data_IF_491480308729
#
_entry.id   IF_491480308729
#
_cell.length_a   1.000
_cell.length_b   1.000
_cell.length_c   1.000
_cell.angle_alpha   90.00
_cell.angle_beta   90.00
_cell.angle_gamma   90.00
#
_symmetry.space_group_name_H-M   'P 1'
#
loop_
_entity.id
_entity.type
_entity.pdbx_description
1 polymer ?
#
# COMPACT_ATOMS: atom_id res chain seq x y z
N UNK A 1 -34.92 -15.92 2.04
CA UNK A 1 -33.98 -16.96 1.55
C UNK A 1 -32.88 -15.52 1.01
N UNK A 2 -31.75 -15.07 1.36
CA UNK A 2 -30.55 -14.40 0.72
C UNK A 2 -29.26 -14.82 1.47
N UNK A 3 -28.80 -16.14 0.77
CA UNK A 3 -27.58 -16.69 1.60
C UNK A 3 -26.62 -15.96 0.51
N UNK A 4 -25.91 -15.08 0.12
CA UNK A 4 -25.32 -14.71 -0.84
C UNK A 4 -24.22 -13.37 -0.22
N UNK A 5 -23.10 -13.68 -0.38
CA UNK A 5 -21.82 -12.40 -0.51
C UNK A 5 -20.99 -12.62 0.93
N UNK A 6 -20.77 -13.66 1.59
CA UNK A 6 -19.67 -13.84 2.51
C UNK A 6 -18.46 -14.74 1.85
N UNK A 7 -18.22 -14.67 0.50
CA UNK A 7 -17.14 -15.70 -0.15
C UNK A 7 -16.32 -14.41 -0.90
N UNK A 8 -16.81 -13.17 -1.52
CA UNK A 8 -16.39 -12.57 -2.16
C UNK A 8 -14.86 -11.71 -1.93
N UNK A 9 -14.77 -11.09 -0.97
CA UNK A 9 -13.54 -10.22 -0.04
C UNK A 9 -12.46 -11.54 -0.22
N UNK A 10 -12.52 -12.56 0.04
CA UNK A 10 -11.13 -13.50 0.22
C UNK A 10 -10.74 -13.80 -1.47
N UNK A 11 -11.74 -13.96 -2.31
CA UNK A 11 -11.17 -14.05 -3.81
C UNK A 11 -10.67 -12.65 -4.10
N UNK A 12 -11.08 -11.74 -4.09
CA UNK A 12 -10.68 -10.07 -5.13
C UNK A 12 -9.44 -10.25 -4.26
N UNK A 13 -8.80 -10.63 -2.94
CA UNK A 13 -7.65 -10.08 -2.58
C UNK A 13 -6.72 -11.31 -2.82
N UNK A 14 -7.17 -12.76 -3.52
CA UNK A 14 -5.90 -13.95 -3.94
C UNK A 14 -5.88 -13.12 -5.56
N UNK A 15 -6.66 -12.21 -6.43
CA UNK A 15 -6.47 -12.15 -7.80
C UNK A 15 -5.99 -10.82 -7.88
N UNK A 16 -6.03 -9.85 -6.84
CA UNK A 16 -5.43 -9.16 -6.38
C UNK A 16 -3.98 -9.03 -6.22
N UNK A 17 -3.56 -9.86 -5.24
CA UNK A 17 -1.87 -10.64 -5.30
C UNK A 17 -1.44 -11.12 -5.93
N UNK A 18 -2.12 -12.33 -7.15
CA UNK A 18 -1.72 -12.14 -8.66
C UNK A 18 -1.25 -11.15 -9.36
N UNK A 19 -2.26 -10.37 -9.54
CA UNK A 19 -2.11 -9.16 -10.18
C UNK A 19 -1.39 -8.36 -10.19
N UNK A 20 -0.69 -8.21 -8.75
CA UNK A 20 0.25 -7.36 -8.49
C UNK A 20 1.21 -8.48 -8.73
N UNK A 21 1.65 -9.88 -7.94
CA UNK A 21 3.19 -10.57 -8.63
C UNK A 21 3.50 -10.61 -9.93
N UNK A 22 2.18 -10.72 -10.81
CA UNK A 22 2.45 -10.32 -12.82
C UNK A 22 2.65 -9.14 -12.78
N UNK A 23 2.71 -8.64 -12.30
CA UNK A 23 2.66 -6.70 -13.07
C UNK A 23 4.00 -6.61 -13.33
N UNK A 24 4.61 -5.81 -13.89
CA UNK A 24 6.03 -4.66 -13.90
C UNK A 24 5.81 -3.80 -13.11
N UNK A 25 4.17 -3.11 -13.27
CA UNK A 25 3.86 -2.00 -12.39
C UNK A 25 2.00 -2.07 -12.16
N UNK A 26 2.08 -1.55 -11.26
CA UNK A 26 0.57 -1.64 -9.76
C UNK A 26 0.32 -0.23 -10.16
N UNK A 27 -0.96 0.18 -11.19
CA UNK A 27 -1.63 1.58 -10.84
C UNK A 27 -2.79 0.99 -10.09
N UNK A 28 -2.83 1.83 -9.29
CA UNK A 28 -3.74 2.12 -8.13
C UNK A 28 -4.71 3.32 -8.24
N UNK A 29 -6.14 3.16 -7.99
CA UNK A 29 -6.73 4.16 -8.61
C UNK A 29 -7.73 4.38 -7.65
N UNK A 30 -8.05 5.68 -7.33
CA UNK A 30 -8.66 5.99 -6.42
C UNK A 30 -9.84 7.13 -6.85
N UNK A 31 -11.04 7.64 -5.96
CA UNK A 31 -11.71 8.86 -6.58
C UNK A 31 -11.24 10.02 -5.25
N UNK A 32 -10.97 11.24 -5.74
CA UNK A 32 -10.72 12.04 -4.55
C UNK A 32 -9.40 12.00 -3.64
N UNK A 33 -9.25 12.62 -2.99
CA UNK A 33 -8.01 12.58 -2.11
C UNK A 33 -7.43 10.70 -1.61
N UNK A 34 -5.97 10.55 -1.41
CA UNK A 34 -5.60 9.68 -0.29
C UNK A 34 -6.24 9.95 1.24
N UNK A 35 -7.42 9.09 1.15
CA UNK A 35 -8.15 8.98 2.56
C UNK A 35 -7.61 7.64 3.11
N UNK A 36 -8.15 7.74 4.53
CA UNK A 36 -7.50 6.46 5.39
C UNK A 36 -8.41 4.89 4.92
N UNK A 37 -9.44 4.92 4.07
CA UNK A 37 -9.80 3.53 3.51
C UNK A 37 -8.82 3.26 1.98
N UNK A 38 -8.24 4.03 1.50
CA UNK A 38 -7.39 3.59 0.32
C UNK A 38 -5.99 3.45 0.80
N UNK A 39 -5.53 4.19 2.05
CA UNK A 39 -4.55 3.53 2.84
C UNK A 39 -4.65 2.14 3.75
N UNK A 40 -6.02 2.08 4.15
CA UNK A 40 -6.63 0.55 4.51
C UNK A 40 -6.19 -0.77 3.52
N UNK A 41 -6.82 -0.34 2.51
CA UNK A 41 -6.82 -1.12 1.04
C UNK A 41 -5.37 -1.56 0.45
N UNK A 42 -4.52 -0.15 0.67
CA UNK A 42 -2.65 -0.38 0.38
C UNK A 42 -2.79 -1.02 2.27
N UNK A 43 -2.49 -0.88 2.72
CA UNK A 43 -1.97 -1.91 3.86
C UNK A 43 -2.03 -3.26 3.71
N UNK A 44 -3.15 -3.63 3.41
CA UNK A 44 -3.77 -5.04 2.98
C UNK A 44 -2.22 -5.34 1.74
N UNK A 45 -2.43 -4.73 0.92
CA UNK A 45 -1.52 -5.18 -0.15
C UNK A 45 -0.31 -5.50 0.45
N UNK A 46 0.11 -4.86 1.19
CA UNK A 46 1.54 -4.47 1.75
C UNK A 46 1.84 -5.96 2.93
N UNK A 47 0.15 -6.44 3.78
CA UNK A 47 0.69 -7.57 4.34
C UNK A 47 0.49 -8.90 3.22
N UNK A 48 -0.28 -8.97 2.25
CA UNK A 48 -0.41 -9.73 1.28
C UNK A 48 1.22 -10.16 0.64
N UNK A 49 1.92 -8.86 0.44
CA UNK A 49 3.12 -9.27 -0.51
C UNK A 49 4.11 -9.89 1.03
N UNK A 50 3.86 -9.14 2.40
CA UNK A 50 4.68 -9.70 3.44
C UNK A 50 4.79 -11.37 4.05
N UNK A 51 3.06 -11.77 3.31
CA UNK A 51 2.90 -12.93 3.48
C UNK A 51 3.61 -13.71 2.37
N UNK A 52 3.48 -13.15 0.72
CA UNK A 52 4.14 -14.29 -0.11
C UNK A 52 5.57 -13.98 0.14
N UNK A 53 6.56 -13.50 0.48
CA UNK A 53 7.47 -13.45 1.00
C UNK A 53 8.59 -13.97 1.84
N UNK A 54 7.21 -14.48 3.32
CA UNK A 54 7.13 -15.31 4.02
C UNK A 54 7.81 -16.56 3.77
N UNK A 55 6.39 -16.53 2.66
CA UNK A 55 6.04 -18.86 2.55
C UNK A 55 7.06 -18.50 1.26
N UNK A 56 7.63 -17.42 -0.16
CA UNK A 56 8.82 -18.52 -1.20
C UNK A 56 10.17 -18.20 -0.41
N UNK A 57 10.44 -17.63 0.95
CA UNK A 57 11.76 -18.04 0.96
C UNK A 57 11.65 -19.38 2.09
N UNK A 58 12.68 -20.86 1.57
CA UNK A 58 12.42 -21.92 2.40
C UNK A 58 13.44 -21.35 3.94
N UNK A 59 13.10 -21.58 4.98
CA UNK A 59 13.62 -22.05 6.17
C UNK A 59 14.85 -22.44 5.53
N UNK A 60 16.24 -21.84 5.35
CA UNK A 60 17.20 -22.19 5.80
C UNK A 60 18.25 -20.94 6.44
N UNK A 61 18.55 -20.78 7.58
CA UNK A 61 19.57 -20.11 8.63
C UNK A 61 20.80 -19.20 7.67
N UNK A 62 19.68 -17.99 7.84
CA UNK A 62 20.79 -16.82 8.03
C UNK A 62 21.83 -16.34 7.08
N UNK A 63 21.21 -15.96 5.38
CA UNK A 63 21.35 -14.70 4.79
C UNK A 63 20.93 -14.22 4.00
N UNK A 64 20.54 -12.66 4.27
CA UNK A 64 19.34 -12.23 3.77
C UNK A 64 19.48 -11.56 2.01
N UNK A 65 18.61 -12.76 1.46
CA UNK A 65 18.51 -12.20 0.11
C UNK A 65 17.66 -11.27 0.18
N UNK A 66 17.74 -10.01 0.60
CA UNK A 66 16.28 -9.40 0.35
C UNK A 66 16.77 -8.46 -0.90
N UNK A 67 17.63 -8.77 -1.91
CA UNK A 67 17.83 -7.83 -2.93
C UNK A 67 17.44 -8.62 -3.63
N UNK A 68 16.95 -9.87 -4.24
CA UNK A 68 16.26 -11.03 -5.48
C UNK A 68 14.49 -10.66 -5.00
N UNK A 69 14.43 -10.56 -3.75
CA UNK A 69 12.62 -9.84 -3.86
C UNK A 69 12.23 -8.67 -3.92
N UNK A 70 12.93 -7.55 -3.85
CA UNK A 70 13.09 -6.20 -4.34
C UNK A 70 12.78 -6.70 -6.27
N UNK A 71 13.53 -7.08 -6.42
CA UNK A 71 12.86 -7.13 -8.42
C UNK A 71 11.27 -8.02 -8.58
N UNK A 72 10.78 -8.61 -7.70
CA UNK A 72 9.54 -8.89 -8.08
C UNK A 72 8.20 -7.78 -7.63
N UNK A 73 8.73 -6.33 -7.07
CA UNK A 73 7.36 -5.46 -6.94
C UNK A 73 7.63 -4.97 -8.45
N UNK A 74 6.23 -4.78 -8.31
CA UNK A 74 6.09 -3.68 -9.31
C UNK A 74 6.27 -2.48 -9.06
N UNK A 75 6.44 -1.47 -10.39
CA UNK A 75 6.64 0.19 -10.05
C UNK A 75 5.37 0.30 -9.64
N UNK A 76 4.96 1.49 -8.17
CA UNK A 76 3.82 1.58 -7.95
C UNK A 76 3.66 2.68 -8.63
N UNK A 77 2.45 3.18 -9.20
CA UNK A 77 1.61 4.24 -9.61
C UNK A 77 -0.08 5.02 -8.60
N UNK A 78 -0.19 5.90 -7.98
CA UNK A 78 -1.38 5.97 -7.36
C UNK A 78 -1.69 7.08 -8.56
N UNK A 79 -2.93 7.06 -9.61
CA UNK A 79 -3.87 7.72 -9.80
C UNK A 79 -4.97 8.01 -9.09
N UNK A 80 -5.40 9.46 -8.34
CA UNK A 80 -6.15 10.35 -8.05
C UNK A 80 -7.12 11.27 -9.05
N UNK A 81 -8.60 10.34 -9.42
CA UNK A 81 -9.82 10.47 -10.27
C UNK A 81 -10.30 11.92 -8.85
N UNK A 82 -10.83 12.41 -10.32
CA UNK A 82 -11.34 14.39 -9.83
C UNK A 82 -10.69 14.86 -8.50
N UNK A 83 -9.34 14.71 -8.33
CA UNK A 83 -8.72 15.20 -7.40
C UNK A 83 -9.10 17.55 -7.78
N UNK A 84 -9.60 17.43 -7.05
CA UNK A 84 -9.49 18.71 -6.77
C UNK A 84 -9.04 19.67 -5.55
N UNK A 85 -8.07 19.58 -5.04
CA UNK A 85 -7.02 19.58 -3.78
C UNK A 85 -5.84 20.48 -4.53
N UNK A 86 -5.72 21.72 -3.94
CA UNK A 86 -4.52 22.51 -4.36
C UNK A 86 -3.42 21.71 -3.41
N UNK A 87 -2.50 21.50 -4.12
CA UNK A 87 -0.91 21.14 -4.11
C UNK A 87 -0.34 21.93 -3.40
N UNK A 88 -0.67 22.19 -2.05
CA UNK A 88 0.14 22.81 -1.38
C UNK A 88 0.63 22.51 0.08
N UNK A 89 1.90 23.24 0.43
CA UNK A 89 2.25 22.57 2.09
C UNK A 89 3.23 23.53 2.57
N UNK A 90 2.80 24.26 3.65
CA UNK A 90 3.20 25.51 4.30
C UNK A 90 3.86 26.90 3.40
N UNK A 91 2.46 26.64 2.44
CA UNK A 91 2.40 28.08 1.32
C UNK A 91 3.33 27.62 0.62
N UNK A 92 3.55 26.84 -0.02
CA UNK A 92 4.55 26.22 -0.91
C UNK A 92 3.72 24.96 -2.01
N UNK A 93 3.30 25.66 -3.18
CA UNK A 93 3.37 24.57 -4.55
C UNK A 93 3.67 23.51 -3.99
N UNK A 94 3.74 22.15 -3.89
CA UNK A 94 3.92 20.61 -3.78
C UNK A 94 3.72 19.98 -5.04
N UNK A 95 4.62 18.84 -5.54
CA UNK A 95 4.15 18.03 -7.11
C UNK A 95 3.69 17.26 -6.58
N UNK A 96 3.06 16.52 -7.10
CA UNK A 96 2.21 15.13 -7.36
C UNK A 96 2.56 13.98 -6.52
N UNK A 97 4.03 14.01 -6.48
CA UNK A 97 4.86 12.65 -6.15
C UNK A 97 5.40 13.31 -4.73
N UNK A 98 5.75 14.75 -4.33
CA UNK A 98 5.63 15.12 -3.06
C UNK A 98 4.20 14.80 -2.24
N UNK A 99 3.08 14.98 -2.98
CA UNK A 99 1.91 14.81 -2.17
C UNK A 99 1.37 12.99 -1.74
N UNK A 100 2.09 12.86 -2.80
CA UNK A 100 2.24 10.63 -2.14
C UNK A 100 2.95 10.76 -1.38
N UNK A 101 4.31 10.96 -1.61
CA UNK A 101 5.21 10.83 -0.43
C UNK A 101 4.70 11.52 1.17
N UNK A 102 4.31 12.69 1.37
CA UNK A 102 3.76 13.73 2.73
C UNK A 102 2.33 12.89 2.84
N UNK A 103 1.91 11.99 2.30
CA UNK A 103 0.44 11.19 2.78
C UNK A 103 1.02 9.84 3.27
N UNK A 104 2.26 9.63 2.35
CA UNK A 104 2.78 7.79 3.33
C UNK A 104 3.86 8.39 4.54
N UNK A 105 4.10 9.63 5.01
CA UNK A 105 4.75 9.72 6.13
C UNK A 105 3.92 8.98 7.38
N UNK A 106 4.57 8.11 8.40
CA UNK A 106 4.14 7.46 9.37
C UNK A 106 3.96 8.82 10.52
N UNK A 107 2.76 8.98 11.12
CA UNK A 107 2.65 9.39 11.67
C UNK A 107 3.43 9.63 13.25
N UNK A 108 4.40 10.31 13.43
CA UNK A 108 5.38 10.63 14.83
C UNK A 108 4.40 9.72 15.63
N UNK A 109 4.29 8.83 16.27
CA UNK A 109 3.49 8.91 17.12
C UNK A 109 3.55 9.38 18.47
N UNK A 110 3.12 9.96 18.80
CA UNK A 110 3.25 10.86 20.43
C UNK A 110 3.74 10.29 21.52
N UNK A 111 4.48 9.76 21.70
CA UNK A 111 5.32 9.08 22.78
C UNK A 111 5.02 10.16 24.00
N UNK A 112 3.96 9.65 24.76
CA UNK A 112 3.25 9.82 25.78
C UNK A 112 4.37 10.63 27.06
N UNK A 113 4.57 11.62 26.50
CA UNK A 113 5.14 12.89 27.93
C UNK A 113 4.64 11.90 29.16
N UNK A 114 4.78 11.34 29.59
CA UNK A 114 4.76 10.67 31.22
C UNK A 114 5.51 11.42 31.66
N UNK A 115 4.48 12.05 32.09
CA UNK A 115 5.17 13.16 33.53
C UNK A 115 4.65 12.91 34.64
N UNK A 116 5.14 11.99 35.63
CA UNK A 116 5.19 11.73 37.11
C UNK A 116 6.10 12.42 37.79
#
# INVERSE_FOLDING_TARGET
>A
MCSDSQGDNQNDSWIFALAILLSSTFVYNSMGTINQQAMDQLHYVTELTDRIRAKSSPEEDGVEDSADFVSFFPDFVWTLRDFSLDLETDGQCITPDEYLENSLKLKKGNKGTENW
#
